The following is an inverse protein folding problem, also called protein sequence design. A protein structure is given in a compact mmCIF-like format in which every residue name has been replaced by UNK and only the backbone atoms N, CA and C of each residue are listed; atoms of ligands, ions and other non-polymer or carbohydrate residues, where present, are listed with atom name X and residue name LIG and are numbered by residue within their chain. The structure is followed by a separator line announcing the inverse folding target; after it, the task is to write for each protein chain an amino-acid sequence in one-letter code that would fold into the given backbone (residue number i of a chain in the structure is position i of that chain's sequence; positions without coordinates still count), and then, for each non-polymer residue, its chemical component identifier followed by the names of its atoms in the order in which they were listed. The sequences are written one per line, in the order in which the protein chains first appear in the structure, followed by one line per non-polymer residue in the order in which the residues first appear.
data_IF_278694136845
#
_entry.id   IF_278694136845
#
_cell.length_a   1.000
_cell.length_b   1.000
_cell.length_c   1.000
_cell.angle_alpha   90.00
_cell.angle_beta   90.00
_cell.angle_gamma   90.00
#
_symmetry.space_group_name_H-M   'P 1'
#
loop_
_entity.id
_entity.type
_entity.pdbx_description
1 polymer ?
#
# COMPACT_ATOMS: atom_id res chain seq x y z
N UNK A 1 6.13 -18.68 -3.70
CA UNK A 1 6.92 -17.41 -4.33
C UNK A 1 6.69 -16.30 -3.62
N UNK A 2 7.41 -15.50 -3.97
CA UNK A 2 6.95 -13.73 -3.65
C UNK A 2 5.30 -13.00 -4.04
N UNK A 3 5.03 -13.81 -5.46
CA UNK A 3 4.00 -13.85 -6.06
C UNK A 3 2.76 -14.13 -5.11
N UNK A 4 3.35 -15.24 -4.33
CA UNK A 4 1.63 -15.88 -3.34
C UNK A 4 1.93 -15.35 -2.15
N UNK A 5 2.53 -14.41 -1.42
CA UNK A 5 2.76 -13.87 -0.59
C UNK A 5 1.49 -12.67 -0.45
N UNK A 6 0.74 -12.38 0.16
CA UNK A 6 -0.44 -11.16 0.23
C UNK A 6 -0.55 -10.01 0.81
N UNK A 7 -0.15 -8.95 1.35
CA UNK A 7 -0.64 -8.33 1.96
C UNK A 7 -2.06 -7.53 1.98
N UNK A 8 -3.24 -7.67 2.90
CA UNK A 8 -4.33 -7.31 2.72
C UNK A 8 -4.42 -6.34 3.75
N UNK A 9 -4.97 -5.04 3.39
CA UNK A 9 -5.50 -3.97 3.57
C UNK A 9 -6.29 -3.63 4.88
N UNK A 10 -6.61 -3.96 6.14
CA UNK A 10 -7.20 -3.99 7.31
C UNK A 10 -7.45 -2.55 7.83
N UNK A 11 -6.76 -1.90 7.73
CA UNK A 11 -6.92 -0.24 8.28
C UNK A 11 -6.38 0.84 7.14
N UNK A 12 -7.35 1.35 6.42
CA UNK A 12 -6.34 2.51 5.76
C UNK A 12 -5.62 3.83 6.44
N UNK A 13 -5.15 4.31 5.58
CA UNK A 13 -4.00 5.89 6.72
C UNK A 13 -5.72 6.88 6.58
N UNK A 14 -5.55 7.87 7.91
CA UNK A 14 -6.48 8.79 8.26
C UNK A 14 -6.17 10.25 7.42
N UNK A 15 -4.71 10.06 7.31
CA UNK A 15 -3.95 11.87 7.34
C UNK A 15 -3.27 11.14 5.79
N UNK A 16 -3.74 10.40 5.18
CA UNK A 16 -3.07 9.87 3.63
C UNK A 16 -3.59 9.25 3.15
N UNK A 17 -3.03 8.53 1.68
CA UNK A 17 -3.17 7.48 0.93
C UNK A 17 -1.95 6.41 1.02
N UNK A 18 -2.77 5.04 0.94
CA UNK A 18 -1.98 4.34 0.28
C UNK A 18 -1.68 4.31 -1.30
N UNK A 19 -0.96 3.92 -1.65
CA UNK A 19 -1.30 4.30 -3.93
C UNK A 19 -0.02 2.67 -4.17
N UNK A 20 -0.84 2.10 -5.28
CA UNK A 20 -0.19 1.09 -6.03
C UNK A 20 0.05 1.86 -7.05
N UNK A 21 1.25 1.87 -7.64
CA UNK A 21 1.79 2.51 -8.73
C UNK A 21 2.76 0.94 -9.72
N UNK A 22 2.35 1.07 -10.90
CA UNK A 22 2.98 -0.12 -11.83
C UNK A 22 3.96 -0.19 -12.46
N UNK A 23 4.06 1.08 -12.36
CA UNK A 23 5.36 1.13 -13.61
C UNK A 23 6.21 2.21 -13.13
N UNK A 24 7.08 1.90 -11.82
CA UNK A 24 8.14 2.90 -11.25
C UNK A 24 8.83 3.89 -11.96
N UNK A 25 9.38 3.21 -13.20
CA UNK A 25 10.06 3.64 -14.08
C UNK A 25 9.61 4.88 -15.09
N UNK A 26 8.18 5.26 -15.39
CA UNK A 26 7.12 5.88 -16.21
C UNK A 26 7.79 7.69 -15.09
N UNK A 27 8.19 8.69 -15.90
CA UNK A 27 7.82 10.05 -15.80
C UNK A 27 6.72 10.50 -14.32
N UNK A 28 6.84 10.81 -13.31
CA UNK A 28 5.85 11.29 -12.17
C UNK A 28 4.70 11.80 -12.60
N UNK A 29 4.96 12.63 -13.94
CA UNK A 29 3.55 13.46 -14.63
C UNK A 29 2.55 12.10 -15.50
N UNK A 30 3.06 11.03 -15.81
CA UNK A 30 2.49 10.00 -16.75
C UNK A 30 2.55 8.95 -15.77
N UNK A 31 2.73 8.62 -14.51
CA UNK A 31 2.60 7.90 -13.41
C UNK A 31 1.32 7.60 -13.02
N UNK A 32 0.56 6.29 -13.44
CA UNK A 32 -0.98 6.24 -12.89
C UNK A 32 -1.05 4.96 -12.18
N UNK A 33 -0.84 6.12 -11.06
CA UNK A 33 -0.97 5.35 -9.28
C UNK A 33 -2.13 5.65 -9.16
N UNK A 34 -2.94 4.11 -8.29
CA UNK A 34 -3.91 4.20 -7.87
C UNK A 34 -4.18 3.75 -6.19
N UNK A 35 -5.35 4.83 -5.56
CA UNK A 35 -5.46 4.65 -3.96
C UNK A 35 -5.87 2.86 -3.88
N UNK A 36 -5.22 2.56 -2.57
CA UNK A 36 -5.50 1.21 -2.31
C UNK A 36 -6.01 1.50 -1.42
N UNK A 37 -7.68 0.69 -1.10
CA UNK A 37 -8.82 0.62 -0.57
C UNK A 37 -8.57 -0.41 0.45
N UNK A 38 -9.65 -0.55 1.92
CA UNK A 38 -9.81 -2.01 2.46
C UNK A 38 -10.63 -2.56 1.71
N UNK A 39 -9.62 -4.21 2.63
CA UNK A 39 -9.70 -5.03 1.69
C UNK A 39 -9.37 -5.31 0.34
N UNK A 40 -8.38 -4.71 -0.43
CA UNK A 40 -7.61 -4.72 -1.58
C UNK A 40 -6.24 -5.61 -1.04
N UNK A 41 -5.71 -6.18 -1.59
CA UNK A 41 -4.38 -6.54 -1.55
C UNK A 41 -3.51 -6.21 -2.36
N UNK A 42 -2.40 -6.69 -2.01
CA UNK A 42 -0.88 -6.34 -2.60
C UNK A 42 0.25 -7.56 -2.54
N UNK A 43 1.40 -7.91 -3.54
CA UNK A 43 2.33 -9.08 -2.98
C UNK A 43 3.58 -8.86 -2.83
N UNK A 44 4.57 -9.51 -1.84
CA UNK A 44 5.63 -8.92 -1.74
C UNK A 44 6.22 -8.72 -2.40
N UNK A 45 6.15 -9.27 -3.76
CA UNK A 45 7.03 -8.84 -5.53
C UNK A 45 6.91 -6.93 -5.45
N UNK A 46 5.26 -7.04 -5.51
CA UNK A 46 4.58 -6.03 -5.47
C UNK A 46 5.56 -4.63 -4.64
N UNK A 47 5.69 -4.81 -3.20
CA UNK A 47 7.10 -4.14 -1.99
C UNK A 47 8.23 -4.11 -2.50
N UNK A 48 8.73 -5.38 -3.11
CA UNK A 48 10.21 -5.14 -3.57
C UNK A 48 10.59 -4.31 -4.93
N UNK A 49 9.65 -4.32 -5.28
CA UNK A 49 9.47 -3.55 -7.01
C UNK A 49 9.29 -2.17 -6.83
N UNK A 50 8.92 -1.69 -5.40
CA UNK A 50 8.30 -0.40 -5.01
C UNK A 50 6.95 0.27 -5.77
N UNK A 51 6.34 -1.05 -5.52
CA UNK A 51 5.46 -0.12 -6.15
C UNK A 51 4.09 0.56 -5.39
N UNK A 52 4.45 0.10 -4.12
CA UNK A 52 3.57 1.03 -3.24
C UNK A 52 4.10 1.76 -2.26
N UNK A 53 3.25 2.71 -2.47
CA UNK A 53 3.41 3.84 -1.82
C UNK A 53 2.48 4.51 -1.02
N UNK A 54 3.28 5.02 0.13
CA UNK A 54 2.10 5.90 1.14
C UNK A 54 2.25 7.31 0.96
N UNK A 55 1.35 8.23 1.10
CA UNK A 55 1.79 9.25 0.84
C UNK A 55 0.78 10.20 1.91
N UNK A 56 1.77 11.11 3.00
CA UNK A 56 0.87 12.06 4.16
C UNK A 56 0.40 13.25 3.61
N UNK A 57 -0.89 13.57 3.91
CA UNK A 57 -1.02 14.80 3.43
C UNK A 57 -1.20 16.02 4.33
N UNK A 58 -1.02 15.34 5.76
CA UNK A 58 -0.87 16.85 6.45
C UNK A 58 -0.06 17.90 6.48
N UNK A 59 -0.02 18.74 6.85
CA UNK A 59 0.87 19.92 6.66
C UNK A 59 2.36 19.55 7.76
N UNK A 60 3.54 19.94 7.07
CA UNK A 60 4.39 19.90 7.55
C UNK A 60 5.06 20.24 9.14
N UNK A 61 4.18 21.18 9.58
CA UNK A 61 3.74 21.72 10.64
C UNK A 61 3.06 21.37 12.06
N UNK A 62 2.37 20.41 11.70
CA UNK A 62 1.48 19.59 12.46
C UNK A 62 1.61 18.12 13.04
N UNK A 63 2.24 17.88 13.89
CA UNK A 63 2.69 16.51 14.26
C UNK A 63 1.43 15.36 14.30
N UNK A 64 0.99 15.45 12.99
CA UNK A 64 -0.07 14.34 13.22
C UNK A 64 0.21 12.78 12.90
N UNK A 65 -0.08 11.64 13.58
CA UNK A 65 0.44 10.42 13.42
C UNK A 65 -0.61 10.11 12.56
N UNK A 66 -0.25 8.91 11.89
CA UNK A 66 -1.29 8.23 10.99
C UNK A 66 -0.45 6.63 11.34
N UNK A 67 -1.49 5.95 10.37
CA UNK A 67 -1.22 4.76 10.49
C UNK A 67 -1.92 4.02 9.81
N UNK A 68 -2.06 3.23 8.82
CA UNK A 68 -2.01 1.71 8.16
C UNK A 68 -1.79 0.23 8.90
N UNK A 69 -2.91 -0.44 8.45
CA UNK A 69 -2.68 -1.65 9.05
C UNK A 69 -2.92 -3.14 7.78
N UNK A 70 -1.90 -4.16 7.79
CA UNK A 70 -2.38 -4.91 6.48
C UNK A 70 -2.18 -6.39 7.56
N UNK A 71 -2.73 -7.34 7.13
CA UNK A 71 -2.17 -8.88 7.13
C UNK A 71 -1.70 -9.27 6.46
N UNK A 72 -0.97 -10.20 6.54
CA UNK A 72 0.11 -11.10 5.53
C UNK A 72 -0.43 -12.25 5.67
N UNK A 73 -0.58 -13.54 4.15
CA UNK A 73 -1.10 -14.26 4.24
C UNK A 73 -0.61 -15.29 3.41
N UNK A 74 -0.51 -16.03 2.81
CA UNK A 74 -0.25 -17.04 2.20
C UNK A 74 -1.62 -17.47 1.01
N UNK A 75 -2.91 -17.17 1.50
CA UNK A 75 -4.38 -17.76 1.16
C UNK A 75 -4.70 -18.90 1.91
N UNK A 76 -3.45 -19.60 2.34
CA UNK A 76 -3.73 -20.97 3.17
C UNK A 76 -4.34 -21.22 4.69
N UNK A 77 -3.63 -19.90 5.11
CA UNK A 77 -3.99 -19.30 6.42
C UNK A 77 -5.16 -17.63 6.55
N UNK A 78 -5.93 -18.23 6.91
CA UNK A 78 -7.34 -16.93 7.56
C UNK A 78 -6.77 -17.04 9.07
N UNK A 79 -7.08 -15.94 9.79
CA UNK A 79 -7.37 -16.41 11.47
C UNK A 79 -8.78 -16.21 11.59
N UNK A 80 -8.89 -17.45 12.30
CA UNK A 80 -10.07 -17.81 12.99
C UNK A 80 -10.55 -16.89 14.08
#
# INVERSE_FOLDING_TARGET
DDNELFFVIVEVPDKGFLQFCPDQNKPTVDMECQDLELGVNFTQADVDFNRIRYIHTTNMADTETDRFVFVLTDGTYKRQ
#
